data_IF_696848124854
#
_entry.id   IF_696848124854
#
_cell.length_a   1.000
_cell.length_b   1.000
_cell.length_c   1.000
_cell.angle_alpha   90.00
_cell.angle_beta   90.00
_cell.angle_gamma   90.00
#
_symmetry.space_group_name_H-M   'P 1'
#
loop_
_entity.id
_entity.type
_entity.pdbx_description
1 polymer ?
#
# COMPACT_ATOMS: atom_id res chain seq x y z
N UNK A 1 7.04 36.94 -10.84
CA UNK A 1 6.53 36.03 -10.78
C UNK A 1 6.67 35.74 -10.97
N UNK A 2 6.88 35.97 -10.89
CA UNK A 2 6.75 35.30 -10.81
C UNK A 2 6.59 34.47 -11.11
N UNK A 3 6.67 34.49 -10.81
CA UNK A 3 6.52 33.59 -10.93
C UNK A 3 6.54 32.87 -11.13
N UNK A 4 6.60 33.26 -10.99
CA UNK A 4 6.32 32.31 -11.18
C UNK A 4 6.65 31.74 -11.20
N UNK A 5 6.57 31.74 -11.38
CA UNK A 5 6.91 31.19 -11.13
C UNK A 5 6.48 30.00 -11.69
N UNK A 6 6.37 30.20 -11.63
CA UNK A 6 6.79 29.33 -11.76
C UNK A 6 6.56 28.26 -12.06
N UNK A 7 6.61 28.75 -11.23
CA UNK A 7 6.30 27.72 -11.39
C UNK A 7 6.56 26.92 -11.07
N UNK A 8 6.16 26.83 -11.31
CA UNK A 8 5.94 26.36 -11.05
C UNK A 8 5.86 25.33 -11.67
N UNK A 9 5.92 25.20 -11.80
CA UNK A 9 5.46 24.33 -12.13
C UNK A 9 5.49 23.35 -11.88
N UNK A 10 5.75 23.25 -12.19
CA UNK A 10 5.70 22.10 -11.74
C UNK A 10 4.31 21.63 -11.08
N UNK A 11 4.15 21.79 -11.49
CA UNK A 11 3.59 21.44 -10.66
C UNK A 11 2.75 21.80 -10.60
N UNK A 12 2.52 22.38 -11.17
CA UNK A 12 1.43 22.08 -10.98
C UNK A 12 0.73 21.82 -11.71
N UNK A 13 1.13 21.57 -11.97
CA UNK A 13 0.21 21.34 -12.20
C UNK A 13 -0.19 20.49 -12.86
N UNK A 14 -0.42 19.63 -11.92
CA UNK A 14 -1.32 19.19 -12.45
C UNK A 14 -2.24 19.01 -11.39
N UNK A 15 -2.90 18.75 -12.08
CA UNK A 15 -3.90 18.76 -11.30
C UNK A 15 -4.14 18.17 -10.64
N UNK A 16 -4.36 17.13 -9.82
CA UNK A 16 -4.21 16.55 -8.92
C UNK A 16 -5.06 16.10 -9.37
N UNK A 17 -4.66 15.21 -9.35
CA UNK A 17 -5.40 15.01 -9.30
C UNK A 17 -5.83 14.01 -9.09
N UNK A 18 -5.68 13.25 -7.96
CA UNK A 18 -5.28 11.89 -7.55
C UNK A 18 -4.11 11.59 -6.70
N UNK A 19 -4.41 10.50 -6.52
CA UNK A 19 -3.43 9.81 -5.23
C UNK A 19 -2.40 9.46 -6.40
N UNK A 20 -1.18 9.55 -5.68
CA UNK A 20 0.15 9.17 -6.27
C UNK A 20 0.19 7.38 -6.05
N UNK A 21 0.87 6.52 -6.56
CA UNK A 21 1.14 5.38 -5.80
C UNK A 21 1.86 5.59 -4.33
N UNK A 22 2.59 6.82 -4.11
CA UNK A 22 3.17 6.72 -2.61
C UNK A 22 2.45 7.31 -1.82
N UNK A 23 1.15 8.01 -2.03
CA UNK A 23 0.08 8.29 -1.53
C UNK A 23 -1.27 7.30 -1.29
N UNK A 24 -0.70 6.10 -1.98
CA UNK A 24 -1.67 5.28 -2.04
C UNK A 24 -1.71 4.33 -1.24
N UNK A 25 0.02 3.92 -0.87
CA UNK A 25 0.13 2.93 -0.30
C UNK A 25 0.77 3.90 1.28
N UNK A 26 0.89 4.66 1.18
CA UNK A 26 0.82 5.22 2.62
C UNK A 26 -0.58 5.45 3.12
N UNK A 27 -1.53 5.54 2.49
CA UNK A 27 -3.10 5.26 3.04
C UNK A 27 -3.72 3.69 3.46
N UNK A 28 -2.96 3.10 2.67
CA UNK A 28 -3.51 1.59 2.53
C UNK A 28 -2.83 1.20 4.07
N UNK A 29 -1.18 1.45 4.42
CA UNK A 29 -0.56 1.13 5.46
C UNK A 29 -1.06 1.79 6.97
N UNK A 30 -1.44 2.98 6.87
CA UNK A 30 -2.77 3.67 7.88
C UNK A 30 -3.76 2.94 7.98
N UNK A 31 -4.86 2.40 7.10
CA UNK A 31 -6.07 1.68 6.93
C UNK A 31 -5.41 0.36 7.66
N UNK A 32 -4.49 -0.51 7.22
CA UNK A 32 -4.37 -1.99 7.74
C UNK A 32 -4.25 -1.25 9.42
N UNK A 33 -3.34 -0.39 9.70
CA UNK A 33 -2.76 -0.21 11.07
C UNK A 33 -3.67 0.22 12.02
N UNK A 34 -4.99 0.63 11.50
CA UNK A 34 -5.87 1.03 12.92
C UNK A 34 -6.67 -0.77 13.04
N UNK A 35 -6.35 -1.34 11.76
CA UNK A 35 -7.24 -2.75 12.18
C UNK A 35 -6.45 -3.80 12.73
N UNK A 36 -5.03 -3.73 12.54
CA UNK A 36 -4.68 -4.75 13.13
C UNK A 36 -2.96 -4.09 13.48
N UNK A 37 -2.41 -4.84 14.61
CA UNK A 37 -1.20 -4.42 15.48
C UNK A 37 0.08 -4.88 14.68
N UNK A 38 -0.38 -5.63 13.67
CA UNK A 38 0.94 -6.79 13.11
C UNK A 38 1.67 -5.69 12.48
N UNK A 39 3.02 -6.57 12.55
CA UNK A 39 4.47 -5.49 12.24
C UNK A 39 4.18 -5.99 10.34
N UNK A 40 4.39 -4.49 9.47
CA UNK A 40 4.56 -4.03 8.43
C UNK A 40 5.67 -5.22 7.88
N UNK A 41 5.33 -5.81 7.09
CA UNK A 41 6.76 -6.25 6.20
C UNK A 41 7.19 -5.53 5.03
N UNK A 42 6.27 -5.70 4.01
CA UNK A 42 6.40 -5.35 2.26
C UNK A 42 5.27 -4.91 1.71
N UNK A 43 5.17 -4.06 0.76
CA UNK A 43 3.97 -4.07 -0.19
C UNK A 43 4.61 -4.77 -1.73
N UNK A 44 3.53 -5.43 -1.81
CA UNK A 44 3.73 -6.99 -2.56
C UNK A 44 2.65 -6.31 -3.86
N UNK A 45 1.82 -5.71 -3.84
CA UNK A 45 1.62 -5.04 -5.10
C UNK A 45 0.66 -3.49 -5.25
N UNK A 46 0.96 -2.75 -5.88
CA UNK A 46 0.17 -1.15 -5.86
C UNK A 46 -0.64 -1.39 -6.70
N UNK A 47 -1.66 -0.83 -8.12
CA UNK A 47 -2.24 -1.31 -8.99
C UNK A 47 -3.18 0.15 -9.06
N UNK A 48 -3.41 0.86 -9.95
CA UNK A 48 -4.35 2.05 -9.67
C UNK A 48 -5.20 1.28 -11.05
N UNK A 49 -6.47 1.30 -10.61
CA UNK A 49 -7.74 0.98 -11.27
C UNK A 49 -8.26 1.45 -12.35
N UNK A 50 -9.30 1.21 -12.76
CA UNK A 50 -10.04 2.14 -14.00
C UNK A 50 -10.65 3.41 -13.59
N UNK A 51 -11.18 2.66 -12.26
CA UNK A 51 -11.66 4.16 -12.03
C UNK A 51 -11.12 5.20 -10.87
N UNK A 52 -9.89 4.70 -11.13
CA UNK A 52 -8.82 6.04 -10.32
C UNK A 52 -8.75 5.28 -8.90
N UNK A 53 -9.07 4.50 -8.56
CA UNK A 53 -8.67 3.41 -7.48
C UNK A 53 -7.58 2.95 -7.20
N UNK A 54 -7.49 2.13 -6.37
CA UNK A 54 -6.37 1.36 -6.20
C UNK A 54 -6.27 0.73 -5.48
N UNK A 55 -5.49 -0.35 -5.72
CA UNK A 55 -5.74 -1.75 -4.55
C UNK A 55 -4.38 -2.14 -4.37
N UNK A 56 -3.87 -1.75 -2.88
CA UNK A 56 -2.19 -2.15 -2.62
C UNK A 56 -2.66 -3.48 -1.90
N UNK A 57 -1.73 -4.38 -2.40
CA UNK A 57 -1.32 -5.40 -1.09
C UNK A 57 -0.19 -5.63 -0.28
N UNK A 58 -0.46 -5.47 0.50
CA UNK A 58 0.42 -5.15 1.85
C UNK A 58 0.67 -6.80 2.39
N UNK A 59 2.00 -6.86 2.60
CA UNK A 59 2.76 -8.32 3.49
C UNK A 59 2.96 -7.94 5.09
N UNK A 60 2.23 -8.41 5.53
CA UNK A 60 2.09 -8.38 6.98
C UNK A 60 3.07 -9.77 8.30
N UNK A 61 3.74 -9.03 8.75
CA UNK A 61 4.07 -10.61 9.63
C UNK A 61 2.92 -10.52 10.63
N UNK A 62 2.39 -12.06 10.51
CA UNK A 62 1.30 -12.54 11.36
C UNK A 62 2.33 -13.06 12.49
N UNK A 63 3.09 -13.95 12.52
CA UNK A 63 3.96 -14.78 13.33
C UNK A 63 5.71 -15.66 13.17
N UNK A 64 6.23 -14.51 13.72
CA UNK A 64 7.62 -14.44 14.02
C UNK A 64 8.41 -15.76 14.12
N UNK A 65 9.06 -16.12 12.78
CA UNK A 65 9.75 -17.41 14.03
C UNK A 65 10.81 -17.58 15.10
N UNK A 66 10.75 -18.79 15.52
CA UNK A 66 11.41 -19.08 16.47
C UNK A 66 12.60 -18.83 16.28
N UNK A 67 13.25 -18.88 15.24
CA UNK A 67 14.43 -19.55 14.61
C UNK A 67 14.83 -19.36 13.33
N UNK A 68 15.41 -18.24 13.14
CA UNK A 68 15.69 -18.25 11.48
C UNK A 68 15.11 -17.17 10.84
N UNK A 69 14.24 -16.76 9.67
CA UNK A 69 13.82 -16.12 8.93
C UNK A 69 12.36 -16.46 8.66
N UNK A 70 11.81 -18.07 8.72
CA UNK A 70 10.34 -18.15 8.18
C UNK A 70 9.40 -17.82 9.28
N UNK A 71 9.59 -16.68 8.90
CA UNK A 71 8.52 -15.99 9.72
C UNK A 71 6.84 -15.75 8.69
N UNK A 72 5.55 -16.24 9.36
CA UNK A 72 4.49 -16.45 8.67
C UNK A 72 3.84 -15.28 8.65
N UNK A 73 3.77 -14.96 7.30
CA UNK A 73 3.11 -13.59 6.63
C UNK A 73 1.81 -13.63 6.18
N UNK A 74 1.33 -13.07 6.15
CA UNK A 74 -0.09 -12.59 5.61
C UNK A 74 -0.30 -11.26 4.69
N UNK A 75 -1.10 -11.44 3.48
CA UNK A 75 -1.16 -10.68 2.65
C UNK A 75 -2.33 -9.92 2.88
N UNK A 76 -2.70 -8.39 2.86
CA UNK A 76 -3.63 -7.65 2.87
C UNK A 76 -3.62 -7.37 1.84
N UNK A 77 -5.11 -6.98 1.00
CA UNK A 77 -5.72 -6.45 -0.09
C UNK A 77 -6.47 -5.23 0.69
N UNK A 78 -5.73 -3.78 0.24
CA UNK A 78 -6.75 -2.62 0.64
C UNK A 78 -6.90 -2.10 -0.82
N UNK A 79 -8.61 -1.65 -0.47
CA UNK A 79 -9.03 -0.99 -1.79
C UNK A 79 -9.26 0.08 -1.59
N UNK A 80 -8.87 1.51 -2.27
CA UNK A 80 -9.04 2.57 -2.14
C UNK A 80 -9.81 3.22 -3.02
N UNK A 81 -10.19 4.12 -2.70
CA UNK A 81 -10.90 4.80 -3.75
C UNK A 81 -10.19 6.24 -4.04
N UNK A 82 -10.31 7.23 -5.07
CA UNK A 82 -9.69 7.86 -6.09
C UNK A 82 -8.89 8.83 -5.07
N UNK A 83 -9.85 9.23 -3.80
CA UNK A 83 -9.31 10.13 -3.37
C UNK A 83 -8.26 9.31 -1.89
N UNK A 84 -8.05 7.89 -1.76
CA UNK A 84 -7.51 7.44 -1.08
C UNK A 84 -7.84 6.43 0.24
N UNK A 85 -9.15 6.90 0.58
CA UNK A 85 -10.31 6.79 1.33
C UNK A 85 -9.78 4.94 0.99
N UNK A 86 -10.24 4.49 2.62
CA UNK A 86 -10.32 2.69 2.40
C UNK A 86 -11.77 2.31 2.12
N UNK A 87 -11.76 1.62 0.67
CA UNK A 87 -13.18 1.00 0.80
C UNK A 87 -13.13 -0.21 1.33
N UNK A 88 -12.19 -1.08 1.55
CA UNK A 88 -12.40 -2.81 1.75
C UNK A 88 -10.87 -2.83 2.20
N UNK A 89 -10.84 -3.94 2.97
CA UNK A 89 -9.84 -4.63 3.83
C UNK A 89 -9.69 -5.81 3.42
N UNK A 90 -9.27 -6.70 3.10
CA UNK A 90 -9.24 -8.21 2.84
C UNK A 90 -8.06 -9.31 3.20
N UNK A 91 -8.07 -10.37 3.95
CA UNK A 91 -6.73 -10.99 4.37
C UNK A 91 -6.70 -11.74 3.08
N UNK A 92 -5.81 -12.30 1.77
CA UNK A 92 -6.50 -12.93 0.93
C UNK A 92 -5.38 -14.06 0.86
N UNK A 93 -3.88 -14.17 1.59
CA UNK A 93 -3.35 -15.25 1.96
C UNK A 93 -2.65 -15.41 2.92
N UNK A 94 -2.32 -16.21 3.28
CA UNK A 94 -0.73 -16.61 4.47
C UNK A 94 -0.10 -17.56 3.74
N UNK A 95 1.18 -17.03 4.13
CA UNK A 95 2.35 -18.07 3.47
C UNK A 95 3.89 -17.62 4.38
N UNK A 96 4.53 -18.90 4.60
CA UNK A 96 5.59 -18.58 5.16
C UNK A 96 6.62 -17.48 4.05
N UNK A 97 7.61 -17.30 4.80
CA UNK A 97 8.66 -16.61 4.25
C UNK A 97 9.31 -17.14 2.71
N UNK A 98 9.81 -18.46 3.77
CA UNK A 98 10.33 -19.29 2.91
C UNK A 98 9.64 -19.19 1.11
N UNK A 99 8.53 -20.13 1.68
CA UNK A 99 7.38 -19.93 0.68
C UNK A 99 7.64 -19.04 -0.46
N UNK A 100 8.02 -18.16 0.07
CA UNK A 100 7.23 -16.95 -1.42
C UNK A 100 9.08 -16.60 -2.11
N UNK A 101 9.89 -16.98 -1.65
CA UNK A 101 11.17 -17.42 -2.45
C UNK A 101 11.27 -18.31 -3.41
N UNK A 102 10.32 -19.33 -3.30
CA UNK A 102 10.53 -20.40 -3.71
C UNK A 102 9.29 -19.92 -5.46
N UNK A 103 8.84 -19.35 -5.53
CA UNK A 103 7.81 -18.99 -6.39
C UNK A 103 8.48 -18.47 -7.82
#
# INVERSE_FOLDING_TARGET
>A
MAMTQDSIPFNVSKPNTGLTMMGAIGQARAAVGTMTTLQFDSVSRCERQGDGGWIVSLDLIESMARMGDNDLLATYDVQLDAEGEPLNVVRTRRYHREDRDQS
#
